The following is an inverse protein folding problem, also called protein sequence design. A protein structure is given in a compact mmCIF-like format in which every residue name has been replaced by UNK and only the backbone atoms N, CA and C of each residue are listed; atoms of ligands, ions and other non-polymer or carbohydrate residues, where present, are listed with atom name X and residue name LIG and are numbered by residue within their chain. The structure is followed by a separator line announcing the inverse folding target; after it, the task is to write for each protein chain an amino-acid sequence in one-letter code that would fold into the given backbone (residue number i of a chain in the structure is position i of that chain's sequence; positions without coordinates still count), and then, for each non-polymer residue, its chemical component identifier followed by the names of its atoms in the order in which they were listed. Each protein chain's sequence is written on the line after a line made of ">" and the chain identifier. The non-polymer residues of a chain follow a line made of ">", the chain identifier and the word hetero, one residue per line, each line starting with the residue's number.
data_IF_429102052882
#
_entry.id   IF_429102052882
#
_cell.length_a   1.000
_cell.length_b   1.000
_cell.length_c   1.000
_cell.angle_alpha   90.00
_cell.angle_beta   90.00
_cell.angle_gamma   90.00
#
_symmetry.space_group_name_H-M   'P 1'
#
loop_
_entity.id
_entity.type
_entity.pdbx_description
1 polymer ?
#
# COMPACT_ATOMS: atom_id res chain seq x y z
N UNK A 1 18.96 9.58 -28.27
CA UNK A 1 18.83 8.90 -26.93
C UNK A 1 17.34 8.18 -26.27
N UNK A 2 17.47 7.69 -25.12
CA UNK A 2 15.98 6.81 -24.87
C UNK A 2 15.73 8.38 -23.67
N UNK A 3 14.27 8.59 -23.39
CA UNK A 3 14.51 9.63 -22.35
C UNK A 3 12.28 9.81 -21.86
N UNK A 4 12.00 10.09 -21.00
CA UNK A 4 10.70 9.56 -20.60
C UNK A 4 9.59 9.89 -21.49
N UNK A 5 9.73 10.73 -22.20
CA UNK A 5 8.75 11.20 -23.51
C UNK A 5 8.70 9.85 -24.35
N UNK A 6 9.91 9.58 -24.97
CA UNK A 6 10.39 8.45 -26.08
C UNK A 6 9.66 6.48 -25.43
N UNK A 7 9.18 6.94 -24.17
CA UNK A 7 8.79 5.30 -23.72
C UNK A 7 7.31 5.71 -23.04
N UNK A 8 6.25 7.00 -23.35
CA UNK A 8 5.68 7.40 -23.31
C UNK A 8 4.31 6.63 -23.58
N UNK A 9 4.93 6.20 -25.02
CA UNK A 9 3.70 5.55 -25.87
C UNK A 9 4.17 4.11 -26.83
N UNK A 10 2.96 2.92 -26.22
CA UNK A 10 3.57 1.97 -26.99
C UNK A 10 4.37 1.94 -28.08
N UNK A 11 3.74 3.06 -29.03
CA UNK A 11 4.10 3.42 -30.68
C UNK A 11 5.70 3.78 -30.61
N UNK A 12 5.67 4.78 -29.57
CA UNK A 12 7.25 4.78 -29.71
C UNK A 12 8.12 4.04 -29.06
N UNK A 13 7.68 3.48 -28.33
CA UNK A 13 8.84 2.15 -27.58
C UNK A 13 9.10 1.57 -28.62
N UNK A 14 7.93 0.72 -29.37
CA UNK A 14 7.97 -0.56 -30.94
C UNK A 14 9.20 0.53 -31.94
N UNK A 15 8.84 1.69 -31.94
CA UNK A 15 9.61 2.71 -32.95
C UNK A 15 11.93 2.36 -32.62
N UNK A 16 11.30 2.66 -31.42
CA UNK A 16 12.94 2.71 -31.07
C UNK A 16 13.52 1.15 -30.89
N UNK A 17 12.72 0.63 -30.59
CA UNK A 17 13.53 -0.69 -30.65
C UNK A 17 13.57 -1.52 -32.48
N UNK A 18 13.03 -0.85 -33.09
CA UNK A 18 12.87 -1.46 -34.73
C UNK A 18 14.34 -0.51 -35.17
N UNK A 19 13.83 0.76 -34.41
CA UNK A 19 15.45 1.61 -35.18
C UNK A 19 16.83 0.71 -34.88
N UNK A 20 16.55 0.24 -33.57
CA UNK A 20 18.10 0.09 -32.87
C UNK A 20 18.03 -1.64 -33.53
N UNK A 21 17.56 -2.33 -33.65
CA UNK A 21 17.49 -3.73 -34.04
C UNK A 21 17.71 -3.79 -36.08
N UNK A 22 17.32 -2.86 -36.42
CA UNK A 22 17.40 -2.45 -37.39
C UNK A 22 18.43 -1.56 -38.83
N UNK A 23 19.01 -0.47 -37.66
CA UNK A 23 19.74 0.31 -38.18
C UNK A 23 21.37 0.47 -37.46
N UNK A 24 20.83 0.30 -36.38
CA UNK A 24 22.44 0.27 -35.15
C UNK A 24 22.90 -1.03 -35.31
N UNK A 25 22.38 -1.92 -35.08
CA UNK A 25 23.12 -3.47 -34.73
C UNK A 25 23.76 -3.94 -35.80
N UNK A 26 23.20 -3.84 -37.53
CA UNK A 26 23.77 -3.91 -38.62
C UNK A 26 24.99 -2.86 -38.95
N UNK A 27 25.04 -1.95 -38.68
CA UNK A 27 26.16 -1.27 -38.44
C UNK A 27 26.87 -1.49 -37.87
N UNK A 28 26.98 -2.60 -36.78
CA UNK A 28 28.39 -3.21 -36.65
C UNK A 28 29.13 -3.98 -37.11
N UNK A 29 28.50 -5.27 -37.55
CA UNK A 29 28.77 -5.90 -38.58
C UNK A 29 29.57 -5.23 -39.91
N UNK A 30 28.95 -3.96 -40.57
CA UNK A 30 29.91 -3.22 -41.63
C UNK A 30 31.17 -2.41 -40.73
N UNK A 31 31.24 -2.06 -39.85
CA UNK A 31 32.40 -1.68 -38.20
C UNK A 31 33.19 -2.51 -37.74
N UNK A 32 34.02 -3.38 -38.79
CA UNK A 32 35.29 -4.03 -38.12
C UNK A 32 34.33 -5.42 -37.17
N UNK A 33 34.97 -6.48 -37.30
CA UNK A 33 34.71 -7.72 -36.70
C UNK A 33 34.67 -7.56 -35.11
N UNK A 34 35.59 -6.80 -34.68
CA UNK A 34 35.64 -6.28 -32.99
C UNK A 34 34.81 -5.66 -32.42
N UNK A 35 34.19 -4.90 -32.87
CA UNK A 35 33.32 -3.08 -32.39
C UNK A 35 31.86 -4.15 -31.54
N UNK A 36 32.35 -3.66 -30.29
CA UNK A 36 31.30 -3.62 -29.18
C UNK A 36 30.52 -2.46 -29.23
N UNK A 37 29.50 -2.79 -28.63
CA UNK A 37 27.96 -1.58 -28.14
C UNK A 37 28.09 -2.02 -26.70
N UNK A 38 28.39 -0.71 -26.04
CA UNK A 38 28.20 -0.69 -24.81
C UNK A 38 26.57 0.85 -24.75
N UNK A 39 25.63 -0.11 -23.70
CA UNK A 39 24.72 0.59 -23.64
C UNK A 39 24.52 1.07 -21.90
N UNK A 40 24.31 2.53 -21.45
CA UNK A 40 24.06 2.69 -20.29
C UNK A 40 23.06 3.62 -20.41
N UNK A 41 22.11 3.36 -18.80
CA UNK A 41 20.90 4.18 -18.75
C UNK A 41 20.18 3.77 -17.36
N UNK A 42 19.10 4.80 -17.02
CA UNK A 42 18.33 4.20 -16.52
C UNK A 42 17.00 3.52 -16.88
N UNK A 43 16.58 2.65 -16.07
CA UNK A 43 15.20 1.73 -16.51
C UNK A 43 14.07 3.08 -16.30
N UNK A 44 13.77 3.17 -17.53
CA UNK A 44 12.26 3.86 -17.37
C UNK A 44 11.00 3.78 -17.71
N UNK A 45 10.96 2.22 -18.29
CA UNK A 45 9.74 1.66 -18.59
C UNK A 45 9.97 0.14 -18.46
N UNK A 46 8.77 -0.76 -18.41
CA UNK A 46 9.08 -2.17 -18.40
C UNK A 46 9.37 -3.14 -19.73
N UNK A 47 9.16 -1.69 -20.71
CA UNK A 47 9.30 -2.34 -22.23
C UNK A 47 10.33 -1.36 -22.93
N UNK A 48 11.00 -0.96 -21.98
CA UNK A 48 12.09 0.27 -22.76
C UNK A 48 13.21 -0.28 -23.49
N UNK A 49 14.02 0.27 -24.12
CA UNK A 49 14.90 -0.67 -25.26
C UNK A 49 15.80 -1.40 -23.90
N UNK A 50 16.57 -1.04 -23.27
CA UNK A 50 17.01 -1.56 -22.26
C UNK A 50 16.67 -2.72 -21.66
N UNK A 51 15.80 -3.06 -21.59
CA UNK A 51 14.88 -4.03 -20.65
C UNK A 51 14.49 -5.13 -21.83
N UNK A 52 14.45 -4.58 -22.93
CA UNK A 52 14.19 -5.67 -24.06
C UNK A 52 15.29 -6.18 -24.25
N UNK A 53 16.09 -5.67 -24.87
CA UNK A 53 17.78 -5.92 -25.05
C UNK A 53 18.61 -7.22 -23.50
N UNK A 54 17.68 -6.61 -22.95
CA UNK A 54 18.26 -7.12 -21.10
C UNK A 54 17.73 -8.44 -21.32
N UNK A 55 16.60 -9.08 -21.87
CA UNK A 55 16.13 -10.26 -22.24
C UNK A 55 16.92 -11.21 -23.03
N UNK A 56 17.27 -10.59 -23.74
CA UNK A 56 17.92 -11.23 -25.17
C UNK A 56 19.85 -11.57 -24.71
N UNK A 57 20.02 -13.10 -25.03
CA UNK A 57 20.87 -13.60 -24.40
C UNK A 57 21.96 -13.27 -25.15
N UNK A 58 22.03 -12.97 -26.30
CA UNK A 58 23.11 -11.92 -26.85
C UNK A 58 23.67 -10.50 -26.22
N UNK A 59 23.34 -10.00 -24.99
CA UNK A 59 23.36 -8.94 -24.56
C UNK A 59 24.02 -9.60 -23.19
N UNK A 60 25.17 -9.52 -22.49
CA UNK A 60 25.63 -9.07 -21.42
C UNK A 60 24.94 -8.03 -20.55
N UNK A 61 24.20 -8.39 -19.47
CA UNK A 61 23.30 -7.00 -18.65
C UNK A 61 23.76 -7.13 -17.41
N UNK A 62 23.86 -6.13 -16.99
CA UNK A 62 24.53 -5.81 -15.99
C UNK A 62 23.25 -4.46 -15.63
N UNK A 63 22.44 -4.92 -13.81
CA UNK A 63 21.82 -3.81 -13.08
C UNK A 63 21.89 -3.73 -11.84
N UNK A 64 22.46 -2.85 -11.65
CA UNK A 64 22.87 -1.79 -10.45
C UNK A 64 22.08 -0.93 -10.00
N UNK A 65 21.64 -1.35 -8.42
CA UNK A 65 20.92 -0.28 -7.54
C UNK A 65 21.79 0.75 -6.85
N UNK A 66 21.03 0.98 -6.22
CA UNK A 66 21.63 1.83 -5.22
C UNK A 66 22.49 1.28 -3.62
N UNK A 67 21.79 -0.04 -3.84
CA UNK A 67 22.29 -1.05 -2.66
C UNK A 67 23.10 -2.33 -3.07
N UNK A 68 24.06 -2.87 -2.79
CA UNK A 68 24.85 -4.13 -3.05
C UNK A 68 23.98 -5.15 -2.60
N UNK A 69 24.73 -6.74 -3.37
CA UNK A 69 23.61 -8.03 -3.01
C UNK A 69 23.79 -8.11 -1.27
N UNK A 70 24.76 -7.16 -0.52
CA UNK A 70 24.49 -7.41 0.52
C UNK A 70 23.74 -6.21 1.57
N UNK A 71 23.08 -5.54 1.09
CA UNK A 71 22.28 -4.05 1.15
C UNK A 71 22.81 -2.75 1.72
N UNK A 72 24.03 -3.11 1.83
CA UNK A 72 25.29 -2.12 1.59
C UNK A 72 25.01 -0.77 0.47
N UNK A 73 25.12 0.32 0.75
CA UNK A 73 24.68 1.48 -0.10
C UNK A 73 26.55 1.36 -1.01
N UNK A 74 25.85 1.24 -2.79
CA UNK A 74 27.06 1.31 -3.49
C UNK A 74 27.99 2.48 -3.52
N UNK A 75 27.14 3.48 -2.97
CA UNK A 75 28.12 5.06 -3.21
C UNK A 75 27.60 5.93 -1.97
N UNK A 76 28.08 5.40 -0.64
CA UNK A 76 27.45 5.98 0.75
C UNK A 76 27.72 7.62 0.70
N UNK A 77 29.00 7.79 0.25
CA UNK A 77 29.68 9.21 0.00
C UNK A 77 27.96 10.40 -0.49
N UNK A 78 27.33 9.70 -1.45
CA UNK A 78 26.11 10.72 -2.30
C UNK A 78 25.37 10.16 -1.79
N UNK A 79 24.87 9.04 -1.20
CA UNK A 79 23.24 8.07 -1.03
C UNK A 79 23.65 6.92 0.20
N UNK A 80 23.55 7.32 1.50
CA UNK A 80 23.51 6.50 2.55
C UNK A 80 22.30 6.37 3.36
N UNK A 81 22.31 5.24 3.90
CA UNK A 81 20.92 4.28 4.59
C UNK A 81 20.07 5.40 4.71
N UNK A 82 20.65 6.65 5.68
CA UNK A 82 19.74 7.69 6.19
C UNK A 82 18.56 8.58 5.14
N UNK A 83 19.64 8.89 3.96
CA UNK A 83 19.25 9.93 2.72
C UNK A 83 18.20 8.47 1.70
N UNK A 84 18.68 7.25 1.54
CA UNK A 84 18.01 6.26 1.29
C UNK A 84 16.32 6.32 1.81
N UNK A 85 16.38 6.22 2.84
CA UNK A 85 15.11 6.33 3.52
C UNK A 85 14.38 7.36 3.87
N UNK A 86 14.90 8.30 3.85
CA UNK A 86 14.02 10.20 3.63
C UNK A 86 14.08 10.13 2.28
N UNK A 87 13.81 9.88 1.01
CA UNK A 87 13.62 9.96 -0.23
C UNK A 87 12.76 8.34 -0.17
N UNK A 88 12.44 7.77 0.30
CA UNK A 88 11.82 6.52 0.20
C UNK A 88 10.70 7.14 0.89
N UNK A 89 10.84 8.01 1.92
CA UNK A 89 9.13 8.28 2.61
C UNK A 89 8.47 10.06 2.01
N UNK A 90 9.79 10.53 1.28
CA UNK A 90 9.28 11.79 0.52
C UNK A 90 8.88 10.94 -1.17
N UNK A 91 8.84 9.65 -1.56
CA UNK A 91 8.13 9.19 -2.41
C UNK A 91 7.15 8.58 -2.38
N UNK A 92 6.75 7.68 -1.01
CA UNK A 92 5.79 7.30 -0.25
C UNK A 92 4.43 8.63 -0.11
N UNK A 93 5.18 9.10 0.54
CA UNK A 93 4.04 9.98 0.33
C UNK A 93 3.56 10.90 -0.19
N UNK A 94 4.20 10.59 -1.75
CA UNK A 94 3.39 11.83 -2.96
C UNK A 94 2.88 10.08 -3.88
N UNK A 95 3.05 8.71 -3.40
CA UNK A 95 2.17 8.08 -4.43
C UNK A 95 3.67 7.44 -4.80
N UNK A 96 4.79 8.00 -5.57
CA UNK A 96 5.42 7.93 -6.65
C UNK A 96 6.73 7.01 -6.36
N UNK A 97 6.16 5.66 -5.70
CA UNK A 97 7.78 5.19 -5.18
C UNK A 97 8.03 4.05 -6.39
N UNK A 98 6.43 3.83 -7.25
CA UNK A 98 7.44 2.97 -8.46
C UNK A 98 9.07 3.87 -9.21
N UNK A 99 8.29 5.47 -9.05
CA UNK A 99 9.40 5.99 -9.78
C UNK A 99 10.69 5.86 -8.59
N UNK A 100 10.79 5.72 -7.81
CA UNK A 100 11.84 5.74 -6.51
C UNK A 100 12.33 4.82 -6.97
N UNK A 101 12.14 3.58 -6.91
CA UNK A 101 12.47 1.64 -7.54
C UNK A 101 13.07 2.17 -8.98
N UNK A 102 12.45 2.88 -9.75
CA UNK A 102 13.30 2.83 -11.12
C UNK A 102 14.41 3.76 -11.14
N UNK A 103 14.05 4.96 -10.58
CA UNK A 103 15.39 5.70 -10.84
C UNK A 103 16.78 5.14 -9.83
N UNK A 104 16.15 4.51 -8.37
CA UNK A 104 17.85 4.48 -7.47
C UNK A 104 17.75 3.33 -7.47
N UNK A 105 16.90 2.01 -7.97
CA UNK A 105 17.31 0.46 -7.78
C UNK A 105 17.02 0.14 -9.31
N UNK A 106 16.96 0.62 -10.19
CA UNK A 106 16.55 0.01 -11.50
C UNK A 106 16.15 -0.98 -11.31
N UNK A 107 14.89 -1.00 -10.55
CA UNK A 107 13.48 -2.33 -10.43
C UNK A 107 12.38 -1.85 -11.19
N UNK A 108 11.95 -2.89 -12.35
CA UNK A 108 10.95 -2.87 -12.52
C UNK A 108 9.81 -3.46 -11.83
N UNK A 109 9.08 -2.09 -11.57
CA UNK A 109 7.74 -2.61 -10.38
C UNK A 109 6.43 -2.76 -11.79
N UNK A 110 6.16 -3.76 -12.07
CA UNK A 110 5.51 -3.86 -13.21
C UNK A 110 4.29 -4.74 -11.73
N UNK A 111 3.46 -3.79 -12.13
CA UNK A 111 1.46 -4.33 -11.38
C UNK A 111 1.61 -5.33 -11.91
N UNK A 112 1.41 -5.92 -12.84
CA UNK A 112 0.64 -7.15 -13.44
C UNK A 112 0.95 -8.46 -12.36
N UNK A 113 1.99 -8.51 -11.76
CA UNK A 113 3.11 -9.13 -11.03
C UNK A 113 3.40 -9.11 -9.42
N UNK A 114 2.60 -7.70 -9.01
CA UNK A 114 2.28 -7.67 -7.99
C UNK A 114 0.89 -8.16 -7.18
N UNK A 115 1.11 -8.49 -5.93
CA UNK A 115 0.11 -9.39 -4.95
C UNK A 115 -1.29 -8.37 -4.83
N UNK A 116 -0.75 -6.86 -4.74
CA UNK A 116 -1.95 -5.93 -4.55
C UNK A 116 -1.64 -4.87 -5.05
N UNK A 117 -1.97 -4.53 -6.15
CA UNK A 117 -1.66 -3.29 -7.30
C UNK A 117 -2.76 -2.31 -6.87
N UNK A 118 -1.47 -0.63 -6.76
CA UNK A 118 -2.64 0.40 -6.69
C UNK A 118 -3.79 0.62 -7.64
N UNK A 119 -3.22 0.22 -8.96
CA UNK A 119 -4.57 0.72 -9.67
C UNK A 119 -5.78 0.14 -9.33
N UNK A 120 -6.23 -1.20 -8.45
CA UNK A 120 -7.29 -1.75 -8.01
C UNK A 120 -8.17 -1.28 -7.65
N UNK A 121 -7.44 -0.09 -7.06
CA UNK A 121 -8.35 0.95 -5.93
C UNK A 121 -9.14 2.25 -6.56
N UNK A 122 -10.57 1.91 -5.50
CA UNK A 122 -11.40 2.87 -6.26
C UNK A 122 -11.28 4.24 -5.81
N UNK A 123 -11.53 4.89 -5.82
CA UNK A 123 -10.92 6.79 -5.32
C UNK A 123 -12.17 7.60 -5.46
N UNK A 124 -13.32 7.07 -5.76
CA UNK A 124 -15.08 7.62 -5.69
C UNK A 124 -15.19 7.25 -4.40
N UNK A 125 -15.43 8.36 -3.35
CA UNK A 125 -15.72 8.38 -1.80
C UNK A 125 -17.10 7.25 -1.63
N UNK A 126 -17.61 6.77 -1.03
CA UNK A 126 -18.81 6.03 -0.79
C UNK A 126 -19.43 6.93 0.59
N UNK A 127 -20.59 6.98 0.32
CA UNK A 127 -21.79 7.76 1.54
C UNK A 127 -22.30 6.24 1.66
N UNK A 128 -22.91 6.78 3.37
CA UNK A 128 -23.48 6.12 4.08
C UNK A 128 -23.29 4.45 4.98
N UNK A 129 -22.02 4.52 5.21
CA UNK A 129 -21.32 3.55 5.87
C UNK A 129 -22.61 2.93 6.77
N UNK A 130 -22.98 1.17 6.78
CA UNK A 130 -23.37 0.72 7.55
C UNK A 130 -22.93 0.39 9.10
N UNK A 131 -21.72 -0.43 8.78
CA UNK A 131 -20.62 -0.59 9.81
C UNK A 131 -19.24 0.29 9.47
N UNK A 132 -18.64 0.58 10.74
CA UNK A 132 -17.11 0.95 11.30
C UNK A 132 -16.44 -0.09 11.97
N UNK A 133 -14.82 -0.54 11.24
CA UNK A 133 -14.14 -0.72 12.31
C UNK A 133 -13.24 0.35 12.40
N UNK A 134 -12.92 0.15 13.70
CA UNK A 134 -11.50 0.69 13.96
C UNK A 134 -10.48 -0.54 15.29
N UNK A 135 -9.43 -0.53 14.03
CA UNK A 135 -8.72 -1.89 14.68
C UNK A 135 -7.18 -0.69 14.85
N UNK A 136 -6.45 -1.82 16.00
CA UNK A 136 -5.11 -1.23 16.53
C UNK A 136 -4.03 -2.44 16.15
N UNK A 137 -2.95 -2.57 15.50
CA UNK A 137 -2.20 -3.15 15.47
C UNK A 137 -0.74 -2.41 16.72
N UNK A 138 -0.73 -3.10 17.34
CA UNK A 138 0.18 -2.53 18.55
C UNK A 138 1.28 -3.66 18.49
N UNK A 139 2.65 -2.35 18.33
CA UNK A 139 3.97 -2.62 17.90
C UNK A 139 4.73 -3.30 19.05
N UNK A 140 5.51 -4.02 19.20
CA UNK A 140 6.01 -5.04 19.69
C UNK A 140 7.27 -4.65 20.57
N UNK A 141 7.64 -3.97 19.67
CA UNK A 141 9.33 -3.49 20.14
C UNK A 141 9.14 -1.94 20.63
N UNK A 142 10.04 -1.38 21.62
CA UNK A 142 10.35 0.13 22.13
C UNK A 142 11.64 0.60 20.92
N UNK A 143 12.38 -0.26 20.03
CA UNK A 143 13.25 0.07 19.13
C UNK A 143 12.57 1.21 18.11
N UNK A 144 13.02 2.44 18.10
CA UNK A 144 12.64 3.63 16.96
C UNK A 144 13.06 3.13 15.76
N UNK A 145 13.78 2.02 15.30
CA UNK A 145 14.28 1.42 13.85
C UNK A 145 13.37 0.40 13.83
N UNK A 146 12.58 -0.39 14.86
CA UNK A 146 11.81 -1.56 14.29
C UNK A 146 10.38 -1.95 13.82
N UNK A 147 9.56 -1.36 14.66
CA UNK A 147 7.76 -1.61 14.41
C UNK A 147 7.42 -0.52 14.55
N UNK A 148 6.49 -0.02 13.55
CA UNK A 148 5.31 0.85 13.71
C UNK A 148 3.85 0.05 14.19
N UNK A 149 3.36 0.90 15.43
CA UNK A 149 1.83 0.93 15.53
C UNK A 149 1.17 1.65 14.77
N UNK A 150 0.50 0.75 14.00
CA UNK A 150 -0.93 0.94 13.56
C UNK A 150 -2.34 1.26 13.77
N UNK A 151 -3.01 2.27 13.28
CA UNK A 151 -4.47 2.23 13.42
C UNK A 151 -5.41 2.16 11.87
N UNK A 152 -6.20 1.72 11.91
CA UNK A 152 -7.51 1.59 10.77
C UNK A 152 -8.76 1.79 11.23
N UNK A 153 -9.43 2.73 10.30
CA UNK A 153 -10.56 3.15 10.07
C UNK A 153 -11.34 2.30 8.88
N UNK A 154 -12.06 1.62 8.86
CA UNK A 154 -12.57 1.08 7.53
C UNK A 154 -14.10 0.85 7.79
N UNK A 155 -15.34 1.49 7.22
CA UNK A 155 -16.35 1.02 6.79
C UNK A 155 -16.66 0.14 5.89
N UNK A 156 -17.77 -0.65 5.83
CA UNK A 156 -18.83 -1.15 4.88
C UNK A 156 -19.83 -0.65 4.74
N UNK A 157 -19.78 -1.06 3.08
CA UNK A 157 -21.19 -0.02 2.35
C UNK A 157 -22.06 -1.16 1.69
N UNK A 158 -22.77 -0.91 1.17
CA UNK A 158 -23.98 -1.50 0.63
C UNK A 158 -23.61 -1.67 -0.62
N UNK A 159 -23.22 -2.91 -1.31
CA UNK A 159 -23.11 -4.36 -1.87
C UNK A 159 -21.63 -5.03 -1.71
N UNK A 160 -21.81 -4.42 -0.23
CA UNK A 160 -20.55 -5.53 0.45
C UNK A 160 -18.88 -4.79 -0.39
N UNK A 161 -19.36 -3.59 -0.25
CA UNK A 161 -17.97 -2.68 -0.50
C UNK A 161 -17.43 -1.80 0.32
N UNK A 162 -16.07 -1.77 0.44
CA UNK A 162 -15.16 -1.06 1.63
C UNK A 162 -14.62 0.44 1.44
N UNK A 163 -14.44 0.69 2.16
CA UNK A 163 -13.97 1.92 1.93
C UNK A 163 -13.14 2.19 3.19
N UNK A 164 -11.73 2.72 2.97
CA UNK A 164 -11.12 2.27 3.93
C UNK A 164 -10.98 4.15 4.38
N UNK A 165 -11.37 4.53 5.57
CA UNK A 165 -11.68 6.16 6.19
C UNK A 165 -10.12 6.59 6.80
N UNK A 166 -9.59 5.77 7.09
CA UNK A 166 -8.05 6.29 7.83
C UNK A 166 -7.14 5.39 8.00
N UNK A 167 -5.97 5.29 7.98
CA UNK A 167 -4.77 4.71 7.49
C UNK A 167 -3.36 5.59 9.05
N UNK A 168 -3.37 5.40 10.42
CA UNK A 168 -2.56 5.84 10.84
C UNK A 168 -1.29 4.93 11.08
N UNK A 169 -0.03 5.28 10.98
CA UNK A 169 0.96 4.78 11.77
C UNK A 169 2.07 5.39 12.30
N UNK A 170 2.48 5.14 13.76
CA UNK A 170 3.50 5.65 14.95
C UNK A 170 4.87 4.85 15.39
N UNK A 171 5.85 5.51 14.86
CA UNK A 171 6.93 5.14 15.86
C UNK A 171 7.08 5.63 17.20
N UNK A 172 7.48 4.29 17.97
CA UNK A 172 7.06 4.05 19.35
C UNK A 172 6.97 4.90 20.64
N UNK A 173 5.17 4.47 19.75
CA UNK A 173 4.68 4.84 20.72
C UNK A 173 4.48 3.90 21.66
N UNK A 174 4.14 4.94 22.83
CA UNK A 174 3.68 4.51 24.25
C UNK A 174 2.31 4.01 24.42
N UNK A 175 2.29 2.39 25.04
CA UNK A 175 0.93 2.09 25.44
C UNK A 175 -0.28 3.54 25.69
N UNK A 176 0.18 4.16 26.74
CA UNK A 176 -0.62 5.20 27.28
C UNK A 176 -0.91 5.94 25.83
N UNK A 177 -0.37 6.62 25.02
CA UNK A 177 -0.29 7.20 23.64
C UNK A 177 -1.50 6.50 23.11
N UNK A 178 -1.30 5.33 22.86
CA UNK A 178 -1.82 4.24 21.74
C UNK A 178 -3.47 4.32 22.22
N UNK A 179 -3.84 4.10 23.67
CA UNK A 179 -4.84 3.82 24.26
C UNK A 179 -5.83 5.51 24.21
N UNK A 180 -4.82 6.74 24.36
CA UNK A 180 -5.22 8.33 24.27
C UNK A 180 -5.72 8.38 22.82
N UNK A 181 -4.85 7.62 21.73
CA UNK A 181 -5.16 7.68 20.30
C UNK A 181 -5.91 7.13 19.64
N UNK A 182 -6.44 5.73 20.48
CA UNK A 182 -7.46 4.94 20.11
C UNK A 182 -9.18 5.55 20.50
N UNK A 183 -8.58 5.80 21.67
CA UNK A 183 -10.28 7.12 22.32
C UNK A 183 -10.51 8.11 21.42
N UNK A 184 -9.62 9.15 20.61
CA UNK A 184 -9.80 10.18 19.95
C UNK A 184 -10.41 9.53 18.88
N UNK A 185 -9.83 8.55 17.95
CA UNK A 185 -10.77 7.89 16.71
C UNK A 185 -12.02 7.31 17.16
N UNK A 186 -12.00 6.93 18.23
CA UNK A 186 -13.46 6.52 18.58
C UNK A 186 -14.18 7.38 19.11
N UNK A 187 -13.78 8.64 19.40
CA UNK A 187 -15.11 9.88 19.42
C UNK A 187 -15.27 10.39 18.38
N UNK A 188 -14.34 10.24 17.49
CA UNK A 188 -14.54 11.02 15.83
C UNK A 188 -15.56 10.32 15.27
N UNK A 189 -15.24 8.81 15.25
CA UNK A 189 -15.52 7.50 14.30
C UNK A 189 -17.33 7.27 14.73
N UNK A 190 -17.33 6.97 16.02
CA UNK A 190 -18.54 6.92 16.72
C UNK A 190 -20.01 8.02 16.13
N UNK A 191 -19.62 9.24 16.09
CA UNK A 191 -20.30 10.45 15.62
C UNK A 191 -20.96 9.81 14.18
N UNK A 192 -22.42 10.28 13.97
CA UNK A 192 -23.22 10.00 12.92
C UNK A 192 -22.36 11.00 11.95
N UNK A 193 -22.29 10.33 10.71
CA UNK A 193 -21.70 10.80 9.45
C UNK A 193 -22.33 11.99 9.39
N UNK A 194 -21.60 13.04 8.56
CA UNK A 194 -21.68 14.23 7.86
C UNK A 194 -22.80 13.90 7.09
N UNK A 195 -24.32 15.11 7.22
CA UNK A 195 -25.73 14.79 6.82
C UNK A 195 -26.13 14.01 7.64
N UNK A 196 -26.06 12.98 8.36
CA UNK A 196 -26.70 12.13 8.74
C UNK A 196 -27.09 11.98 10.12
N UNK A 197 -28.46 12.09 10.62
CA UNK A 197 -28.51 11.81 12.10
C UNK A 197 -28.79 10.66 12.74
N UNK A 198 -28.21 9.77 12.19
CA UNK A 198 -28.46 8.59 12.88
C UNK A 198 -26.80 8.13 12.90
N UNK A 199 -26.54 7.18 14.39
CA UNK A 199 -25.30 6.66 14.74
C UNK A 199 -25.11 5.40 14.37
N UNK A 200 -23.45 5.76 13.23
CA UNK A 200 -23.52 3.59 12.65
C UNK A 200 -22.92 3.05 13.58
N UNK A 201 -22.70 1.69 13.87
CA UNK A 201 -22.40 0.80 14.59
C UNK A 201 -20.64 1.33 14.24
N UNK A 202 -20.04 1.15 15.34
CA UNK A 202 -18.29 1.11 15.28
C UNK A 202 -17.69 -0.28 16.29
N UNK A 203 -17.44 -0.51 15.66
CA UNK A 203 -16.90 -2.59 16.03
C UNK A 203 -15.24 -1.85 16.41
N UNK A 204 -14.86 -2.15 17.08
CA UNK A 204 -13.24 -1.95 18.08
C UNK A 204 -12.77 -3.22 17.83
N UNK A 205 -11.37 -3.41 17.50
CA UNK A 205 -10.42 -4.63 17.63
C UNK A 205 -9.00 -3.73 17.81
N UNK A 206 -8.07 -5.09 18.65
CA UNK A 206 -7.03 -4.90 18.97
C UNK A 206 -6.24 -6.26 18.81
N UNK A 207 -5.15 -6.03 18.44
CA UNK A 207 -4.04 -7.25 17.86
C UNK A 207 -4.05 -7.62 19.44
N UNK A 208 -4.65 -9.16 19.70
CA UNK A 208 -4.09 -9.53 21.29
C UNK A 208 -2.75 -10.46 21.20
N UNK A 209 -1.70 -10.06 21.09
CA UNK A 209 -0.30 -11.01 21.21
C UNK A 209 -0.35 -10.85 22.42
N UNK A 210 0.48 -11.95 23.39
CA UNK A 210 0.77 -12.72 24.21
C UNK A 210 1.48 -11.56 25.79
N UNK A 211 1.97 -10.66 25.36
CA UNK A 211 2.55 -9.27 25.75
C UNK A 211 1.62 -8.22 26.23
N UNK A 212 0.68 -7.88 25.30
CA UNK A 212 -0.62 -7.55 25.32
C UNK A 212 -2.23 -6.94 25.90
N UNK A 213 -1.89 -7.48 27.12
CA UNK A 213 -3.15 -7.67 28.19
C UNK A 213 -2.91 -6.24 28.70
N UNK A 214 -1.70 -5.40 28.94
CA UNK A 214 -1.97 -4.68 30.10
C UNK A 214 -2.38 -3.36 29.02
N UNK A 215 -2.30 -3.19 27.57
CA UNK A 215 -2.88 -2.63 26.67
C UNK A 215 -4.50 -2.34 26.53
N UNK A 216 -4.88 -3.56 26.81
CA UNK A 216 -6.74 -4.29 26.38
C UNK A 216 -7.06 -3.58 28.35
N UNK A 217 -6.45 -3.79 29.37
CA UNK A 217 -6.61 -3.51 30.56
C UNK A 217 -6.58 -2.02 30.47
N UNK A 218 -5.62 -1.49 30.36
CA UNK A 218 -6.10 0.22 30.05
C UNK A 218 -6.74 1.12 29.51
N UNK A 219 -7.14 0.14 28.14
CA UNK A 219 -8.51 0.62 27.63
C UNK A 219 -9.88 0.82 28.29
N UNK A 220 -9.65 -0.34 28.68
CA UNK A 220 -11.11 -0.96 29.87
C UNK A 220 -11.12 0.00 30.99
N UNK A 221 -9.82 0.24 31.95
CA UNK A 221 -9.63 1.32 32.80
C UNK A 221 -10.63 2.53 32.48
N UNK A 222 -9.88 2.83 31.04
CA UNK A 222 -10.26 4.41 30.41
C UNK A 222 -11.66 4.51 30.24
N UNK A 223 -11.74 3.16 29.55
CA UNK A 223 -13.82 3.45 29.50
C UNK A 223 -14.45 3.19 30.39
N UNK A 224 -14.06 3.12 31.52
CA UNK A 224 -14.81 2.51 33.04
C UNK A 224 -14.76 4.46 33.38
N UNK A 225 -13.68 4.45 33.06
CA UNK A 225 -12.98 6.57 33.63
C UNK A 225 -13.99 7.43 32.80
N UNK A 226 -14.47 7.38 31.27
CA UNK A 226 -14.60 7.96 30.35
C UNK A 226 -16.74 7.56 30.42
N UNK A 227 -17.36 6.53 31.05
CA UNK A 227 -18.56 6.11 31.17
C UNK A 227 -18.68 6.01 30.03
N UNK A 228 -17.75 5.49 28.99
CA UNK A 228 -18.23 5.05 27.48
C UNK A 228 -17.67 3.54 27.14
N UNK A 229 -18.94 2.54 27.28
CA UNK A 229 -17.97 0.76 27.59
C UNK A 229 -19.00 0.91 25.66
N UNK A 230 -17.98 -0.03 25.43
CA UNK A 230 -17.63 -0.79 24.14
C UNK A 230 -17.06 -2.48 23.87
N UNK A 231 -17.66 -2.87 23.25
CA UNK A 231 -17.20 -4.06 23.16
C UNK A 231 -15.79 -4.14 22.18
N UNK A 232 -14.80 -4.35 23.06
CA UNK A 232 -13.17 -4.11 22.70
C UNK A 232 -13.06 -6.11 22.03
N UNK A 233 -12.86 -6.26 20.88
CA UNK A 233 -12.56 -7.72 19.99
C UNK A 233 -11.15 -8.21 20.14
N UNK A 234 -10.73 -9.32 20.95
CA UNK A 234 -9.06 -9.68 21.31
C UNK A 234 -9.11 -9.92 19.80
N UNK A 235 -8.24 -9.82 18.69
CA UNK A 235 -7.63 -10.15 17.52
C UNK A 235 -7.20 -11.30 17.82
N UNK A 236 -6.75 -12.25 17.46
CA UNK A 236 -5.69 -13.34 17.91
C UNK A 236 -5.79 -13.97 16.35
N UNK A 237 -3.77 -14.21 15.81
CA UNK A 237 -4.36 -14.89 14.33
C UNK A 237 -3.53 -15.64 14.59
N UNK A 238 -3.69 -17.63 14.03
CA UNK A 238 -2.68 -18.60 13.93
C UNK A 238 -2.40 -18.72 12.26
N UNK A 239 -2.40 -17.85 11.51
CA UNK A 239 -2.36 -18.13 10.64
C UNK A 239 -1.20 -16.77 10.07
N UNK A 240 0.21 -17.43 9.11
CA UNK A 240 0.83 -16.66 8.76
C UNK A 240 0.48 -14.89 8.43
N UNK A 241 1.42 -14.05 9.15
CA UNK A 241 0.88 -12.45 8.67
C UNK A 241 0.61 -12.52 6.97
N UNK A 242 1.50 -12.70 6.15
CA UNK A 242 1.37 -12.41 4.96
C UNK A 242 0.58 -12.82 4.08
N UNK A 243 -0.11 -14.44 4.55
CA UNK A 243 -0.80 -15.04 4.00
C UNK A 243 -2.51 -14.91 4.13
N UNK A 244 -2.16 -14.22 5.69
CA UNK A 244 -3.86 -13.60 5.85
C UNK A 244 -3.96 -12.53 5.03
N UNK A 245 -2.90 -11.44 4.87
CA UNK A 245 -2.94 -10.22 4.41
C UNK A 245 -3.36 -10.15 2.99
N UNK A 246 -2.78 -11.21 2.18
CA UNK A 246 -3.25 -11.40 0.91
C UNK A 246 -4.63 -12.33 1.04
N UNK A 247 -4.75 -12.79 1.71
CA UNK A 247 -6.17 -13.70 1.46
C UNK A 247 -7.54 -13.03 2.15
N UNK A 248 -7.49 -11.78 2.84
CA UNK A 248 -8.30 -11.02 2.52
C UNK A 248 -8.02 -9.56 2.00
N UNK A 249 -6.94 -8.99 1.64
CA UNK A 249 -7.29 -7.67 0.59
C UNK A 249 -7.28 -8.16 -0.91
N UNK A 250 -6.15 -9.10 -0.93
CA UNK A 250 -6.12 -9.49 -2.87
C UNK A 250 -7.69 -9.59 -3.43
N UNK A 251 -8.22 -10.50 -2.99
CA UNK A 251 -9.96 -10.97 -3.62
C UNK A 251 -10.47 -9.73 -3.57
N UNK A 252 -10.45 -8.63 -3.00
CA UNK A 252 -11.38 -6.98 -3.06
C UNK A 252 -11.13 -6.22 -3.35
N UNK A 253 -9.44 -5.61 -3.31
CA UNK A 253 -9.16 -4.90 -4.10
C UNK A 253 -8.93 -5.10 -5.96
N UNK A 254 -8.66 -7.06 -6.17
CA UNK A 254 -9.07 -7.47 -7.50
C UNK A 254 -10.56 -7.45 -7.69
N UNK A 255 -11.52 -7.46 -7.48
CA UNK A 255 -12.69 -7.18 -7.48
C UNK A 255 -13.38 -5.42 -7.76
N UNK A 256 -12.53 -5.18 -7.33
CA UNK A 256 -12.89 -3.46 -7.30
C UNK A 256 -13.95 -3.05 -6.10
N UNK A 257 -13.66 -3.79 -4.84
CA UNK A 257 -14.89 -3.16 -4.14
C UNK A 257 -13.81 -2.69 -3.00
N UNK A 258 -13.01 -2.21 -3.17
CA UNK A 258 -12.23 -1.00 -1.71
C UNK A 258 -11.86 0.14 -2.38
N UNK A 259 -12.45 0.73 -1.96
CA UNK A 259 -12.04 2.27 -1.78
C UNK A 259 -11.33 3.13 -0.85
N UNK A 260 -10.63 4.16 -1.49
CA UNK A 260 -9.62 5.16 -0.55
C UNK A 260 -10.36 6.33 -0.57
N UNK A 261 -11.03 6.38 0.99
CA UNK A 261 -11.04 7.84 1.14
C UNK A 261 -10.53 9.06 0.15
N UNK A 262 -9.46 9.10 1.04
CA UNK A 262 -8.30 9.96 0.02
C UNK A 262 -6.78 8.94 -0.11
N UNK A 263 -5.44 9.91 -0.85
CA UNK A 263 -4.78 9.04 -0.73
C UNK A 263 -4.09 8.74 0.62
N UNK A 264 -3.13 7.14 0.67
CA UNK A 264 -2.63 6.63 1.63
C UNK A 264 -1.19 6.44 1.37
N UNK A 265 -0.37 7.58 1.32
CA UNK A 265 1.03 7.01 0.58
C UNK A 265 1.59 6.12 0.83
N UNK A 266 1.74 5.94 2.51
CA UNK A 266 2.32 5.09 3.00
C UNK A 266 1.86 3.44 2.98
N UNK A 267 0.43 4.03 2.87
CA UNK A 267 -0.22 2.47 2.65
C UNK A 267 -0.21 1.48 1.00
N UNK A 268 -0.86 2.80 0.75
CA UNK A 268 -0.52 2.39 -1.01
C UNK A 268 1.30 2.00 -1.25
N UNK A 269 2.16 2.70 -0.88
CA UNK A 269 3.44 2.39 -1.17
C UNK A 269 3.67 1.15 -0.42
N UNK A 270 3.08 0.44 0.70
CA UNK A 270 3.08 -1.09 1.15
C UNK A 270 2.58 -2.07 0.43
N UNK A 271 1.63 -1.44 -0.10
CA UNK A 271 0.84 -2.25 -1.50
C UNK A 271 1.44 -2.76 -2.64
N UNK A 272 2.68 -2.17 -2.89
CA UNK A 272 3.25 -1.64 -3.88
C UNK A 272 4.72 -2.60 -3.84
N UNK A 273 5.05 -2.99 -2.73
CA UNK A 273 6.18 -3.30 -1.81
C UNK A 273 6.20 -5.02 -1.68
N UNK A 274 4.67 -4.88 -1.12
CA UNK A 274 3.97 -6.54 -0.49
C UNK A 274 4.24 -7.42 -1.66
N UNK A 275 5.02 -8.95 -1.09
CA UNK A 275 5.20 -8.78 0.49
C UNK A 275 6.43 -8.83 0.88
N UNK A 276 6.99 -7.77 0.23
CA UNK A 276 8.43 -7.53 0.55
C UNK A 276 8.19 -6.09 1.75
N UNK A 277 8.87 -5.43 2.58
CA UNK A 277 8.98 -4.31 3.06
C UNK A 277 8.01 -4.81 4.22
N UNK A 278 7.65 -3.15 4.64
CA UNK A 278 6.67 -2.70 5.42
C UNK A 278 5.29 -3.02 5.32
N UNK A 279 4.46 -3.96 6.51
CA UNK A 279 3.27 -4.13 6.35
C UNK A 279 2.04 -3.69 7.19
N UNK A 280 2.57 -3.15 8.39
CA UNK A 280 2.15 -2.88 9.56
C UNK A 280 0.63 -2.47 9.12
N UNK A 281 0.62 -1.26 8.08
CA UNK A 281 -0.51 -0.57 8.23
C UNK A 281 -1.38 -1.69 7.07
N UNK A 282 -1.07 -2.46 6.35
CA UNK A 282 -1.51 -3.64 5.33
C UNK A 282 -2.16 -4.36 6.41
N UNK A 283 -1.86 -4.53 7.30
CA UNK A 283 -2.07 -5.77 8.22
C UNK A 283 -3.41 -4.57 9.42
N UNK A 284 -3.08 -3.84 9.81
CA UNK A 284 -4.45 -3.21 10.94
C UNK A 284 -5.94 -3.05 9.80
N UNK A 285 -5.26 -2.71 8.45
CA UNK A 285 -6.41 -2.34 7.43
C UNK A 285 -7.07 -4.22 7.22
N UNK A 286 -6.63 -5.47 7.31
CA UNK A 286 -6.75 -6.71 7.07
C UNK A 286 -7.59 -7.03 8.19
N UNK A 287 -7.18 -6.61 9.60
CA UNK A 287 -7.57 -6.93 10.44
C UNK A 287 -9.33 -5.81 10.92
N UNK A 288 -9.41 -4.64 10.59
CA UNK A 288 -10.70 -4.51 10.16
C UNK A 288 -11.81 -5.34 9.24
N UNK A 289 -11.17 -5.22 8.03
CA UNK A 289 -11.75 -6.02 7.32
C UNK A 289 -12.41 -7.18 7.34
N UNK A 290 -11.29 -8.34 8.48
CA UNK A 290 -12.02 -9.20 9.44
C UNK A 290 -13.12 -9.05 10.60
N UNK A 291 -12.38 -8.13 10.93
CA UNK A 291 -14.00 -7.67 12.12
C UNK A 291 -14.99 -7.07 11.65
N UNK A 292 -14.75 -6.74 10.55
CA UNK A 292 -16.55 -6.71 9.52
C UNK A 292 -16.50 -7.74 8.70
N UNK A 293 -16.39 -8.70 8.48
CA UNK A 293 -16.91 -10.16 7.45
C UNK A 293 -18.40 -10.47 7.94
N UNK A 294 -19.22 -10.21 9.59
CA UNK A 294 -20.09 -10.39 9.80
C UNK A 294 -21.09 -9.50 8.80
N UNK A 295 -20.52 -8.45 9.35
CA UNK A 295 -21.07 -7.03 8.90
C UNK A 295 -21.38 -7.08 7.17
N UNK A 296 -20.25 -7.43 6.97
CA UNK A 296 -20.51 -7.23 5.14
C UNK A 296 -20.85 -8.47 4.36
N UNK A 297 -21.34 -9.47 4.85
CA UNK A 297 -22.17 -10.41 4.53
C UNK A 297 -23.52 -10.02 4.25
N UNK A 298 -23.87 -9.30 5.57
CA UNK A 298 -25.31 -8.74 5.76
C UNK A 298 -25.24 -7.57 4.40
N UNK A 299 -24.24 -6.85 4.20
CA UNK A 299 -24.32 -5.69 3.43
C UNK A 299 -24.19 -6.34 1.79
N UNK A 300 -24.26 -7.45 1.47
CA UNK A 300 -24.41 -7.66 0.14
C UNK A 300 -25.81 -7.87 -0.39
N UNK A 301 -26.45 -7.93 0.55
CA UNK A 301 -27.71 -8.39 0.22
C UNK A 301 -28.84 -6.97 -0.11
N UNK A 302 -27.96 -5.57 0.42
CA UNK A 302 -28.27 -4.28 0.59
C UNK A 302 -27.70 -3.44 -1.05
N UNK A 303 -29.06 -3.45 -1.57
CA UNK A 303 -28.21 -2.47 -3.30
C UNK A 303 -27.66 -1.26 -3.07
N UNK A 304 -26.62 -1.31 -4.00
CA UNK A 304 -26.03 0.40 -3.73
C UNK A 304 -27.19 1.28 -4.07
N UNK A 305 -27.65 2.04 -3.15
CA UNK A 305 -28.15 3.08 -3.43
C UNK A 305 -28.18 3.80 -4.89
N UNK A 306 -28.84 3.69 -5.92
CA UNK A 306 -29.05 4.09 -6.97
C UNK A 306 -29.49 5.54 -6.92
N UNK A 307 -28.74 6.12 -6.41
CA UNK A 307 -29.34 7.83 -6.20
C UNK A 307 -28.87 8.80 -7.20
N UNK A 308 -29.41 8.60 -8.80
CA UNK A 308 -29.83 9.43 -9.34
C UNK A 308 -30.66 9.73 -10.18
N UNK A 309 -31.98 9.94 -9.45
CA UNK A 309 -33.10 10.81 -10.29
C UNK A 309 -33.70 10.15 -11.31
N UNK A 310 -34.63 9.30 -10.47
CA UNK A 310 -36.17 9.46 -10.97
C UNK A 310 -37.02 10.72 -10.53
N UNK A 311 -37.26 11.63 -11.29
CA UNK A 311 -38.56 12.62 -11.41
C UNK A 311 -38.53 14.01 -10.94
N UNK A 312 -37.48 14.64 -11.62
CA UNK A 312 -38.22 16.13 -12.16
C UNK A 312 -38.37 16.19 -13.19
N UNK A 313 -40.30 16.48 -13.71
CA UNK A 313 -40.34 16.71 -15.18
C UNK A 313 -40.39 15.80 -16.62
#
# INVERSE_FOLDING_TARGET
>A
MENKESVATPEQRKKTLTWFMGDVLPALGELQTDSMIFLTGTLLHNEALLVNLGKDPTFTTVVMGVLDAQGEPVFPKYMNQEKISLKKEMYSRQGELGTFYLELFNKLVCEDTMSLRPSDIQRTPLERPLFRALCHDPAISKKRSADQAAFGVVGVYPGGRFQIELVEGFRGMEPSEAVREFFRLRDIWSRPPEGQSEKVPLLCGVEAVAYQESLISLIQEEMSRRDDFFVLEKIRYSTEKKARILGTLQPRYSAHLVHHRQTFGEYESQMAEFPSGHDDQLDVVAMCFDLLANASRAAVSIPVDSGLEESYY
#
